data_IF_637118461749
#
_entry.id   IF_637118461749
#
_cell.length_a   1.000
_cell.length_b   1.000
_cell.length_c   1.000
_cell.angle_alpha   90.00
_cell.angle_beta   90.00
_cell.angle_gamma   90.00
#
_symmetry.space_group_name_H-M   'P 1'
#
loop_
_entity.id
_entity.type
_entity.pdbx_description
1 polymer ?
#
# COMPACT_ATOMS: atom_id res chain seq x y z
N UNK A 1 27.13 9.73 -22.98
CA UNK A 1 25.99 10.08 -21.65
C UNK A 1 26.15 11.42 -20.68
N UNK A 2 27.29 11.92 -20.45
CA UNK A 2 27.45 13.51 -20.08
C UNK A 2 26.86 14.51 -20.31
N UNK A 3 26.67 14.10 -21.62
CA UNK A 3 26.02 15.53 -22.55
C UNK A 3 24.82 15.30 -22.34
N UNK A 4 23.89 14.45 -22.10
CA UNK A 4 22.28 14.09 -22.05
C UNK A 4 21.91 15.10 -20.97
N UNK A 5 22.89 14.56 -19.22
CA UNK A 5 22.72 15.36 -18.41
C UNK A 5 22.75 16.71 -18.18
N UNK A 6 24.24 17.39 -18.98
CA UNK A 6 24.16 18.83 -19.30
C UNK A 6 23.11 19.31 -19.84
N UNK A 7 22.66 18.93 -21.07
CA UNK A 7 21.40 19.37 -21.38
C UNK A 7 20.13 19.38 -20.75
N UNK A 8 20.10 18.12 -20.42
CA UNK A 8 19.07 18.41 -19.11
C UNK A 8 18.92 19.59 -18.07
N UNK A 9 20.28 19.47 -17.80
CA UNK A 9 20.58 20.84 -16.64
C UNK A 9 20.16 22.24 -17.07
N UNK A 10 20.28 22.08 -18.77
CA UNK A 10 20.38 23.93 -19.04
C UNK A 10 19.04 23.48 -19.97
N UNK A 11 17.75 23.36 -18.90
CA UNK A 11 16.51 23.51 -19.10
C UNK A 11 15.57 23.08 -20.65
N UNK A 12 16.14 22.00 -21.99
CA UNK A 12 16.41 21.85 -22.90
C UNK A 12 15.95 20.07 -22.43
N UNK A 13 14.59 20.16 -21.72
CA UNK A 13 14.51 18.74 -21.76
C UNK A 13 13.02 18.71 -22.73
N UNK A 14 12.35 19.55 -22.88
CA UNK A 14 10.76 19.44 -23.49
C UNK A 14 11.61 19.05 -24.81
N UNK A 15 12.45 19.51 -25.55
CA UNK A 15 13.19 19.82 -27.07
C UNK A 15 13.81 18.23 -26.89
N UNK A 16 14.88 17.93 -25.88
CA UNK A 16 14.97 16.51 -26.11
C UNK A 16 13.73 15.24 -25.91
N UNK A 17 12.81 15.69 -25.41
CA UNK A 17 11.33 14.46 -25.22
C UNK A 17 10.53 14.63 -26.83
N UNK A 18 10.49 16.04 -26.95
CA UNK A 18 9.97 16.34 -28.25
C UNK A 18 11.09 15.04 -29.39
N UNK A 19 12.12 15.41 -29.62
CA UNK A 19 13.18 14.83 -30.50
C UNK A 19 12.84 13.59 -30.39
N UNK A 20 13.39 12.66 -29.23
CA UNK A 20 13.57 11.59 -28.86
C UNK A 20 12.08 10.81 -28.85
N UNK A 21 10.57 11.35 -28.55
CA UNK A 21 8.82 11.11 -29.14
C UNK A 21 9.12 10.69 -30.76
N UNK A 22 9.87 11.40 -31.23
CA UNK A 22 10.34 11.04 -33.05
C UNK A 22 10.95 10.26 -33.59
N UNK A 23 11.96 9.51 -32.62
CA UNK A 23 13.32 8.63 -32.69
C UNK A 23 13.47 7.71 -32.78
N UNK A 24 13.28 7.87 -31.00
CA UNK A 24 12.81 6.44 -30.26
C UNK A 24 11.77 6.22 -29.23
N UNK A 25 11.06 5.07 -29.44
CA UNK A 25 9.57 4.66 -28.77
C UNK A 25 10.48 4.32 -27.09
N UNK A 26 11.74 3.78 -26.94
CA UNK A 26 12.00 3.29 -26.00
C UNK A 26 13.34 4.25 -25.03
N UNK A 27 13.61 5.36 -24.29
CA UNK A 27 14.75 4.97 -23.58
C UNK A 27 15.19 3.83 -22.56
N UNK A 28 16.21 3.26 -22.83
CA UNK A 28 17.22 2.37 -22.14
C UNK A 28 17.04 2.74 -20.59
N UNK A 29 16.73 1.78 -20.01
CA UNK A 29 16.71 1.40 -18.69
C UNK A 29 17.85 2.69 -17.85
N UNK A 30 19.34 2.53 -18.43
CA UNK A 30 20.13 2.85 -18.05
C UNK A 30 20.43 4.52 -18.32
N UNK A 31 19.67 4.89 -19.13
CA UNK A 31 19.72 5.98 -19.88
C UNK A 31 18.44 7.15 -18.78
N UNK A 32 17.31 6.43 -18.38
CA UNK A 32 16.09 7.03 -17.74
C UNK A 32 16.91 6.75 -16.00
N UNK A 33 17.59 6.13 -15.69
CA UNK A 33 18.10 6.09 -14.21
C UNK A 33 19.41 7.46 -14.49
N UNK A 34 19.50 7.48 -15.28
CA UNK A 34 20.89 8.66 -15.50
C UNK A 34 20.15 10.36 -15.09
N UNK A 35 18.78 10.26 -16.16
CA UNK A 35 18.35 11.36 -16.54
C UNK A 35 17.89 11.77 -15.06
N UNK A 36 17.14 10.80 -14.69
CA UNK A 36 16.41 10.86 -12.67
C UNK A 36 18.18 11.65 -12.03
N UNK A 37 18.92 11.16 -11.97
CA UNK A 37 20.10 11.21 -11.23
C UNK A 37 20.62 12.55 -11.42
N UNK A 38 19.95 13.09 -12.69
CA UNK A 38 20.96 14.71 -13.26
C UNK A 38 19.70 15.75 -12.84
N UNK A 39 18.18 15.08 -12.82
CA UNK A 39 17.26 16.19 -12.35
C UNK A 39 17.47 16.29 -11.01
N UNK A 40 17.73 14.90 -9.66
CA UNK A 40 17.62 15.26 -8.11
C UNK A 40 19.32 15.90 -8.29
N UNK A 41 20.49 16.23 -9.01
CA UNK A 41 22.06 16.92 -8.82
C UNK A 41 21.97 18.08 -9.05
N UNK A 42 21.22 18.91 -10.56
CA UNK A 42 21.16 19.90 -11.21
C UNK A 42 19.90 20.49 -10.53
N UNK A 43 19.01 20.64 -10.05
CA UNK A 43 17.83 21.00 -9.13
C UNK A 43 17.42 21.45 -10.15
N UNK A 44 16.48 20.68 -10.96
CA UNK A 44 15.55 20.65 -12.40
C UNK A 44 14.58 21.56 -12.31
N UNK A 45 13.93 22.25 -12.59
CA UNK A 45 12.89 23.08 -12.20
C UNK A 45 11.35 22.12 -12.55
N UNK A 46 10.60 22.24 -11.71
CA UNK A 46 9.33 21.86 -11.47
C UNK A 46 8.60 21.21 -12.72
N UNK A 47 8.89 22.62 -13.54
CA UNK A 47 8.32 21.76 -14.62
C UNK A 47 9.04 21.04 -16.18
N UNK A 48 10.31 21.28 -15.78
CA UNK A 48 11.21 19.59 -16.33
C UNK A 48 10.89 18.52 -15.76
N UNK A 49 10.94 18.14 -14.60
CA UNK A 49 10.53 17.38 -13.71
C UNK A 49 9.52 16.57 -13.65
N UNK A 50 8.08 17.14 -13.83
CA UNK A 50 7.09 16.87 -14.53
C UNK A 50 6.91 16.40 -15.96
N UNK A 51 7.64 17.04 -16.57
CA UNK A 51 7.51 15.87 -18.32
C UNK A 51 8.39 14.78 -18.12
N UNK A 52 9.50 14.75 -17.29
CA UNK A 52 9.88 13.66 -17.47
C UNK A 52 9.73 12.47 -16.71
N UNK A 53 8.69 13.04 -15.46
CA UNK A 53 7.83 12.31 -15.03
C UNK A 53 6.75 11.27 -15.29
N UNK A 54 6.21 11.75 -16.53
CA UNK A 54 5.45 10.97 -17.69
C UNK A 54 6.06 10.06 -18.41
N UNK A 55 7.25 9.78 -18.30
CA UNK A 55 8.19 8.91 -19.06
C UNK A 55 8.89 7.62 -18.41
N UNK A 56 8.79 7.96 -16.60
CA UNK A 56 9.27 7.44 -16.07
C UNK A 56 8.49 6.05 -15.77
N UNK A 57 8.97 4.76 -15.77
CA UNK A 57 8.19 3.73 -15.56
C UNK A 57 8.93 3.03 -13.81
N UNK A 58 8.15 2.54 -13.44
CA UNK A 58 9.25 2.39 -11.55
C UNK A 58 10.25 1.21 -11.83
N UNK A 59 10.17 0.39 -13.12
CA UNK A 59 11.25 -0.45 -13.14
C UNK A 59 12.36 -0.28 -13.67
N UNK A 60 12.13 0.87 -14.39
CA UNK A 60 13.44 1.72 -15.08
C UNK A 60 14.20 2.06 -13.60
N UNK A 61 13.86 2.75 -12.47
CA UNK A 61 14.42 3.38 -11.86
C UNK A 61 15.29 2.31 -11.02
N UNK A 62 14.73 1.20 -10.96
CA UNK A 62 15.02 -0.09 -9.82
C UNK A 62 16.13 -0.70 -9.95
N UNK A 63 16.72 -0.81 -11.15
CA UNK A 63 18.23 -1.87 -11.77
C UNK A 63 19.26 -1.77 -11.35
N UNK A 64 19.91 -0.29 -10.89
CA UNK A 64 21.05 0.38 -11.25
C UNK A 64 21.53 1.08 -9.86
N UNK A 65 20.28 0.57 -8.90
CA UNK A 65 20.76 1.17 -7.07
C UNK A 65 21.75 1.98 -6.47
N UNK A 66 21.33 3.31 -7.67
CA UNK A 66 21.96 4.56 -6.85
C UNK A 66 20.82 5.80 -7.53
N UNK A 67 19.58 5.30 -8.44
CA UNK A 67 18.90 6.56 -8.91
C UNK A 67 17.72 6.84 -7.53
N UNK A 68 17.70 5.97 -6.48
CA UNK A 68 16.42 6.31 -5.18
C UNK A 68 16.36 7.52 -4.23
N UNK A 69 18.01 7.32 -4.45
CA UNK A 69 18.72 8.62 -3.09
C UNK A 69 18.20 9.64 -3.35
N UNK A 70 18.40 9.90 -4.68
CA UNK A 70 17.54 11.16 -5.25
C UNK A 70 15.93 11.37 -5.29
N UNK A 71 14.71 10.76 -4.70
CA UNK A 71 13.63 10.28 -4.68
C UNK A 71 12.85 11.01 -3.63
N UNK A 72 13.47 10.90 -2.30
CA UNK A 72 12.83 12.01 -1.39
C UNK A 72 13.58 13.48 -1.85
N UNK A 73 14.85 14.17 -2.30
CA UNK A 73 15.14 15.01 -2.30
C UNK A 73 14.54 15.84 -3.52
N UNK A 74 13.73 14.79 -4.57
CA UNK A 74 13.12 15.64 -5.66
C UNK A 74 11.46 15.80 -5.12
N UNK A 75 10.77 14.98 -4.18
CA UNK A 75 9.59 15.06 -3.73
C UNK A 75 9.68 16.06 -2.31
N UNK A 76 10.95 16.33 -2.05
CA UNK A 76 10.80 17.31 -0.68
C UNK A 76 10.66 18.47 -1.45
N UNK A 77 11.43 18.48 -2.59
CA UNK A 77 10.93 19.75 -3.40
C UNK A 77 10.34 20.58 -4.79
N UNK A 78 9.07 19.27 -4.47
CA UNK A 78 7.96 19.05 -6.03
C UNK A 78 7.27 20.25 -4.96
N UNK A 79 6.63 21.55 -5.31
CA UNK A 79 5.69 22.23 -4.73
C UNK A 79 4.32 22.02 -5.36
N UNK A 80 4.49 21.64 -6.49
CA UNK A 80 3.07 21.08 -7.10
C UNK A 80 2.47 19.60 -6.79
N UNK A 81 1.00 19.62 -6.39
CA UNK A 81 0.44 18.37 -5.82
C UNK A 81 0.89 16.97 -6.81
N UNK A 82 0.60 17.48 -8.35
CA UNK A 82 0.70 16.54 -9.06
C UNK A 82 2.02 15.68 -9.27
N UNK A 83 2.82 16.71 -9.55
CA UNK A 83 4.46 16.19 -9.33
C UNK A 83 4.71 15.18 -8.40
N UNK A 84 4.30 15.69 -7.36
CA UNK A 84 4.65 14.91 -5.76
C UNK A 84 3.52 13.39 -5.92
N UNK A 85 2.97 13.50 -5.98
CA UNK A 85 1.87 12.47 -6.59
C UNK A 85 2.81 10.94 -7.81
N UNK A 86 3.15 11.86 -8.28
CA UNK A 86 3.98 11.02 -9.64
C UNK A 86 4.76 10.32 -8.90
N UNK A 87 5.84 10.97 -8.27
CA UNK A 87 7.19 10.49 -7.26
C UNK A 87 6.57 9.72 -6.72
N UNK A 88 5.62 9.50 -5.69
CA UNK A 88 4.67 8.65 -4.69
C UNK A 88 4.24 7.70 -5.97
N UNK A 89 3.46 7.67 -6.62
CA UNK A 89 3.23 6.33 -7.79
C UNK A 89 4.76 5.79 -8.08
N UNK A 90 5.52 6.07 -8.48
CA UNK A 90 6.64 5.99 -9.13
C UNK A 90 7.61 5.04 -7.74
N UNK A 91 7.56 5.46 -6.83
CA UNK A 91 8.04 4.70 -5.13
C UNK A 91 7.73 3.59 -4.67
N UNK A 92 5.98 3.46 -5.14
CA UNK A 92 4.93 2.64 -4.81
C UNK A 92 4.15 1.83 -5.48
N UNK A 93 5.23 1.86 -6.23
CA UNK A 93 4.67 0.58 -7.69
C UNK A 93 5.32 -0.79 -7.11
N UNK A 94 4.58 -1.72 -8.01
CA UNK A 94 4.84 -3.22 -8.06
C UNK A 94 4.69 -3.24 -9.44
N UNK A 95 5.63 -4.62 -9.56
CA UNK A 95 5.80 -5.32 -10.67
C UNK A 95 5.18 -7.28 -10.45
N UNK A 96 4.20 -7.76 -11.17
CA UNK A 96 4.38 -8.90 -10.84
C UNK A 96 5.24 -9.60 -12.18
N UNK A 97 6.35 -10.75 -10.92
CA UNK A 97 6.87 -11.73 -11.84
C UNK A 97 5.73 -12.72 -11.55
N UNK A 98 5.99 -13.35 -13.35
CA UNK A 98 5.33 -14.66 -13.08
C UNK A 98 6.23 -15.80 -12.68
N UNK A 99 6.04 -16.80 -11.63
CA UNK A 99 7.08 -17.85 -11.87
C UNK A 99 5.98 -18.80 -11.84
N UNK A 100 6.93 -19.56 -13.19
CA UNK A 100 6.45 -21.24 -13.24
C UNK A 100 7.31 -22.16 -12.53
N UNK A 101 6.55 -22.62 -11.68
CA UNK A 101 7.24 -23.53 -10.81
C UNK A 101 7.73 -24.65 -11.52
N UNK A 102 9.26 -24.86 -11.61
CA UNK A 102 9.60 -26.24 -12.27
C UNK A 102 9.21 -27.46 -11.64
N UNK A 103 9.17 -26.99 -10.40
CA UNK A 103 9.39 -28.32 -9.34
C UNK A 103 7.62 -28.91 -8.85
N UNK A 104 6.29 -28.36 -9.55
CA UNK A 104 5.13 -28.60 -8.74
C UNK A 104 4.51 -29.59 -9.94
N UNK A 105 4.41 -30.53 -9.15
CA UNK A 105 3.62 -31.54 -10.32
C UNK A 105 2.25 -31.71 -10.78
N UNK A 106 1.88 -30.34 -10.30
CA UNK A 106 0.57 -29.53 -10.74
C UNK A 106 0.63 -28.60 -11.77
N UNK A 107 2.05 -28.07 -12.15
CA UNK A 107 1.84 -26.27 -13.17
C UNK A 107 1.18 -25.81 -12.70
N UNK A 108 1.40 -24.91 -11.33
CA UNK A 108 0.89 -24.04 -10.34
C UNK A 108 1.95 -22.61 -10.83
N UNK A 109 0.84 -21.99 -11.37
CA UNK A 109 1.59 -20.15 -11.77
C UNK A 109 1.92 -19.44 -10.32
N UNK A 110 2.99 -19.42 -9.85
CA UNK A 110 2.82 -18.58 -8.81
C UNK A 110 3.43 -17.21 -9.14
N UNK A 111 2.86 -16.42 -8.27
CA UNK A 111 3.46 -15.03 -8.65
C UNK A 111 3.98 -13.96 -7.22
N UNK A 112 5.12 -13.14 -7.90
CA UNK A 112 5.89 -12.78 -7.08
C UNK A 112 5.58 -11.38 -7.16
N UNK A 113 5.34 -10.58 -6.25
CA UNK A 113 5.31 -9.03 -6.19
C UNK A 113 6.78 -8.78 -5.77
N UNK A 114 6.93 -7.74 -6.98
CA UNK A 114 8.72 -6.83 -6.48
C UNK A 114 8.76 -5.24 -6.70
N UNK A 115 8.62 -5.15 -5.19
CA UNK A 115 8.84 -3.64 -5.34
C UNK A 115 9.57 -2.83 -5.02
N UNK A 116 9.81 -1.48 -5.50
CA UNK A 116 11.16 -1.02 -5.57
C UNK A 116 11.37 -0.40 -4.51
N UNK A 117 12.55 -1.01 -4.20
CA UNK A 117 13.33 -0.59 -2.82
C UNK A 117 14.11 0.41 -3.05
N UNK A 118 13.88 1.45 -1.79
CA UNK A 118 14.58 2.59 -2.32
C UNK A 118 15.86 2.89 -1.28
N UNK A 119 16.21 1.85 -0.06
CA UNK A 119 16.76 1.99 0.51
C UNK A 119 16.50 2.87 2.31
N UNK A 120 16.12 3.84 1.87
CA UNK A 120 15.39 4.97 3.02
C UNK A 120 13.66 4.82 2.40
N UNK A 121 12.94 3.50 2.46
CA UNK A 121 11.58 3.89 2.60
C UNK A 121 11.13 4.51 3.55
N UNK A 122 11.41 4.17 4.62
CA UNK A 122 10.51 4.92 5.38
C UNK A 122 10.81 6.41 6.04
N UNK A 123 11.90 6.77 5.26
CA UNK A 123 12.31 8.45 5.27
C UNK A 123 11.73 8.47 4.55
N UNK A 124 11.26 8.73 3.07
CA UNK A 124 10.70 8.74 2.01
C UNK A 124 8.82 8.90 2.59
N UNK A 125 8.42 7.88 3.19
CA UNK A 125 7.05 7.57 3.92
C UNK A 125 6.97 8.50 5.16
N UNK A 126 7.73 9.02 5.46
CA UNK A 126 7.60 10.37 6.55
C UNK A 126 7.80 11.72 5.79
N UNK A 127 8.46 11.69 4.76
CA UNK A 127 7.98 12.72 4.19
C UNK A 127 6.88 12.77 3.44
N UNK A 128 6.49 11.81 3.27
CA UNK A 128 4.85 12.11 2.29
C UNK A 128 3.68 12.29 3.56
N UNK A 129 4.02 11.44 5.00
CA UNK A 129 2.82 12.34 5.98
C UNK A 129 2.82 13.34 6.01
N UNK A 130 3.90 14.12 6.02
CA UNK A 130 4.63 15.68 6.40
C UNK A 130 3.53 16.56 5.53
N UNK A 131 3.12 16.03 4.19
CA UNK A 131 2.95 16.41 3.19
C UNK A 131 0.89 16.34 3.08
N UNK A 132 0.67 15.68 4.37
CA UNK A 132 -0.71 14.51 4.14
C UNK A 132 -2.19 15.58 3.72
N UNK A 133 -1.75 17.00 4.10
CA UNK A 133 -2.31 17.82 3.93
C UNK A 133 -3.04 18.17 2.62
N UNK A 134 -1.83 18.18 1.89
CA UNK A 134 -1.94 18.61 0.51
C UNK A 134 -2.38 17.27 -0.32
N UNK A 135 -1.98 16.23 -0.20
CA UNK A 135 -1.69 14.93 -0.84
C UNK A 135 -2.06 13.86 -0.40
N UNK A 136 -2.83 14.05 0.87
CA UNK A 136 -2.59 12.62 2.12
C UNK A 136 -4.22 11.88 1.55
N UNK A 137 -5.07 12.00 0.89
CA UNK A 137 -6.25 11.41 0.38
C UNK A 137 -5.86 10.38 -0.75
N UNK A 138 -5.51 11.44 -1.87
CA UNK A 138 -4.64 10.95 -3.26
C UNK A 138 -3.99 9.70 -2.86
N UNK A 139 -3.02 10.12 -2.25
CA UNK A 139 -1.59 8.54 -1.81
C UNK A 139 -2.85 7.30 -0.63
N UNK A 140 -3.11 8.35 -0.09
CA UNK A 140 -4.14 6.77 0.52
C UNK A 140 -4.90 5.81 -0.50
N UNK A 141 -5.59 6.68 -1.43
CA UNK A 141 -6.85 5.83 -2.30
C UNK A 141 -5.42 4.93 -3.14
N UNK A 142 -4.70 5.92 -3.75
CA UNK A 142 -3.56 5.07 -4.43
C UNK A 142 -2.83 3.65 -3.43
N UNK A 143 -2.64 3.77 -2.52
CA UNK A 143 -2.29 2.50 -1.81
C UNK A 143 -2.58 1.57 -1.71
N UNK A 144 -4.31 2.30 -1.23
CA UNK A 144 -5.80 0.75 -0.79
C UNK A 144 -5.65 0.09 -2.15
N UNK A 145 -5.74 0.77 -3.27
CA UNK A 145 -5.99 0.47 -4.97
C UNK A 145 -4.81 -0.53 -4.83
N UNK A 146 -3.51 -0.27 -4.94
CA UNK A 146 -2.59 -0.99 -5.26
C UNK A 146 -2.38 -2.62 -4.19
N UNK A 147 -2.80 -2.36 -2.98
CA UNK A 147 -3.49 -3.39 -2.19
C UNK A 147 -4.36 -4.55 -2.39
N UNK A 148 -5.73 -4.00 -3.34
CA UNK A 148 -6.33 -4.88 -3.75
C UNK A 148 -6.07 -5.21 -4.98
N UNK A 149 -5.07 -4.68 -5.66
CA UNK A 149 -4.66 -4.77 -7.18
C UNK A 149 -3.51 -6.40 -7.13
N UNK A 150 -2.58 -6.13 -5.87
CA UNK A 150 -1.95 -6.85 -5.25
C UNK A 150 -3.24 -8.92 -5.06
N UNK A 151 -4.21 -8.56 -4.30
CA UNK A 151 -4.74 -9.35 -3.65
C UNK A 151 -5.67 -9.88 -5.10
N UNK A 152 -6.03 -9.23 -6.04
CA UNK A 152 -6.62 -9.45 -7.64
C UNK A 152 -5.65 -10.66 -7.76
N UNK A 153 -4.46 -10.37 -8.21
CA UNK A 153 -3.15 -10.89 -9.06
C UNK A 153 -3.35 -12.16 -8.35
N UNK A 154 -2.88 -11.97 -7.34
CA UNK A 154 -2.90 -12.88 -6.30
C UNK A 154 -3.69 -14.50 -6.95
N UNK A 155 -5.10 -13.86 -6.15
CA UNK A 155 -6.35 -14.48 -6.73
C UNK A 155 -6.86 -15.32 -8.28
N UNK A 156 -6.43 -14.42 -9.22
CA UNK A 156 -6.78 -14.92 -10.59
C UNK A 156 -5.82 -16.03 -11.00
N UNK A 157 -4.43 -15.88 -10.46
CA UNK A 157 -3.58 -17.03 -10.73
C UNK A 157 -4.00 -18.36 -9.91
N UNK A 158 -4.90 -18.90 -9.15
CA UNK A 158 -5.50 -19.68 -9.02
C UNK A 158 -4.72 -20.90 -8.28
N UNK A 159 -4.39 -20.31 -7.08
CA UNK A 159 -4.66 -21.03 -6.00
C UNK A 159 -5.83 -21.59 -5.62
N UNK A 160 -6.22 -22.99 -5.23
CA UNK A 160 -7.25 -23.58 -4.83
C UNK A 160 -7.57 -22.88 -3.28
N UNK A 161 -6.64 -22.73 -2.57
CA UNK A 161 -6.79 -21.76 -1.49
C UNK A 161 -7.10 -20.69 -1.16
N UNK A 162 -8.17 -20.30 -0.63
CA UNK A 162 -8.62 -18.75 -0.52
C UNK A 162 -7.41 -17.88 -0.64
N UNK A 163 -8.00 -16.55 -0.72
CA UNK A 163 -6.58 -15.86 -1.16
C UNK A 163 -5.77 -15.28 -0.49
N UNK A 164 -4.64 -16.29 -0.53
CA UNK A 164 -3.53 -16.13 0.72
C UNK A 164 -2.95 -14.60 0.04
N UNK A 165 -2.80 -13.59 0.78
CA UNK A 165 -1.89 -12.60 0.90
C UNK A 165 -1.12 -12.91 2.00
N UNK A 166 0.25 -13.03 1.27
CA UNK A 166 1.53 -13.27 1.95
C UNK A 166 1.63 -11.96 2.83
N UNK A 167 1.57 -10.95 2.49
CA UNK A 167 2.22 -9.47 2.69
C UNK A 167 0.86 -9.30 4.43
N UNK A 168 -0.85 -9.37 3.98
CA UNK A 168 -1.35 -10.01 5.80
C UNK A 168 -0.76 -10.72 6.29
N UNK A 169 -0.41 -12.28 6.06
CA UNK A 169 -0.13 -12.99 7.00
C UNK A 169 1.38 -12.97 7.67
N UNK A 170 2.29 -12.44 6.65
CA UNK A 170 3.55 -11.45 7.15
C UNK A 170 3.90 -10.37 8.35
N UNK A 171 2.74 -9.86 8.10
CA UNK A 171 2.60 -8.82 9.31
C UNK A 171 1.90 -8.96 10.60
N UNK A 172 2.69 -9.36 11.60
CA UNK A 172 1.45 -9.79 12.55
C UNK A 172 0.19 -8.64 13.36
N UNK A 173 -0.15 -7.38 13.00
CA UNK A 173 -0.54 -6.08 13.32
C UNK A 173 -0.50 -4.81 12.17
N UNK A 174 -1.46 -4.23 12.00
CA UNK A 174 -1.52 -3.17 11.39
C UNK A 174 -1.29 -1.93 12.40
N UNK A 175 -1.13 -1.94 13.62
CA UNK A 175 -0.59 -1.12 14.62
C UNK A 175 0.61 -1.35 14.40
N UNK A 176 1.65 -0.80 15.03
CA UNK A 176 3.03 -0.82 15.15
C UNK A 176 3.55 -1.82 16.68
N UNK A 177 4.05 -2.95 15.81
CA UNK A 177 4.16 -4.32 17.18
C UNK A 177 5.72 -4.46 16.84
N UNK A 178 6.41 -4.99 17.70
CA UNK A 178 7.50 -5.06 17.69
C UNK A 178 8.28 -6.29 17.01
N UNK A 179 7.59 -7.24 16.33
CA UNK A 179 8.04 -8.42 15.93
C UNK A 179 8.05 -7.93 14.46
N UNK A 180 7.39 -6.75 14.05
CA UNK A 180 7.11 -5.95 12.40
C UNK A 180 8.52 -4.95 12.40
N UNK A 181 9.44 -4.51 14.14
CA UNK A 181 10.50 -3.99 13.62
C UNK A 181 11.58 -4.82 13.08
N UNK A 182 11.91 -4.11 12.30
CA UNK A 182 13.32 -4.65 11.71
C UNK A 182 13.23 -5.24 9.64
N UNK A 183 11.81 -5.13 9.43
CA UNK A 183 11.49 -5.50 8.18
C UNK A 183 11.50 -4.46 7.26
N UNK A 184 12.45 -4.00 6.46
CA UNK A 184 12.18 -2.66 5.88
C UNK A 184 12.00 -3.13 4.40
N UNK A 185 11.28 -3.74 4.58
CA UNK A 185 10.61 -3.79 2.66
C UNK A 185 9.43 -3.08 2.48
N UNK A 186 9.72 -2.65 1.51
CA UNK A 186 9.03 -1.34 0.66
C UNK A 186 7.09 -0.95 1.26
N UNK A 187 6.99 -2.73 1.16
CA UNK A 187 5.09 -3.10 1.02
C UNK A 187 4.95 -2.16 3.33
N UNK A 188 6.22 -2.68 3.80
CA UNK A 188 5.73 -2.57 5.54
C UNK A 188 5.74 -1.36 5.47
N UNK A 189 6.30 -0.23 4.51
CA UNK A 189 6.44 1.14 4.46
C UNK A 189 4.83 1.21 3.77
N UNK A 190 4.28 0.72 2.83
CA UNK A 190 3.12 1.14 2.30
C UNK A 190 2.26 1.23 3.28
N UNK A 191 1.82 -0.37 4.12
CA UNK A 191 1.06 -0.17 4.62
C UNK A 191 1.35 0.56 6.38
N UNK A 192 2.28 1.09 6.66
CA UNK A 192 2.30 1.85 7.48
C UNK A 192 2.05 3.24 7.10
N UNK A 193 2.35 3.66 5.73
CA UNK A 193 2.00 4.99 5.50
C UNK A 193 0.67 4.67 5.19
N UNK A 194 -0.17 3.72 4.72
CA UNK A 194 -1.49 3.93 4.35
C UNK A 194 -2.50 3.78 5.78
N UNK A 195 -1.93 3.38 6.90
CA UNK A 195 -2.39 3.65 8.51
C UNK A 195 -2.42 4.71 8.76
N UNK A 196 -1.02 5.41 9.13
CA UNK A 196 -0.79 6.59 9.18
C UNK A 196 -1.71 7.90 8.46
N UNK A 197 -1.76 7.93 7.23
CA UNK A 197 -2.89 8.71 6.70
C UNK A 197 -4.19 8.20 6.65
N UNK A 198 -4.54 7.44 6.33
CA UNK A 198 -5.95 6.77 7.04
C UNK A 198 -6.51 7.37 8.41
N UNK A 199 -5.54 6.94 9.53
CA UNK A 199 -5.52 8.07 10.64
C UNK A 199 -5.55 9.29 10.70
N UNK A 200 -5.00 10.14 9.97
CA UNK A 200 -4.73 11.52 9.92
C UNK A 200 -5.82 12.21 9.05
N UNK A 201 -6.26 11.04 8.09
CA UNK A 201 -7.75 11.44 7.37
C UNK A 201 -8.85 11.77 8.27
N UNK A 202 -9.09 10.70 9.11
CA UNK A 202 -9.79 10.88 10.41
C UNK A 202 -10.12 11.61 10.89
N UNK A 203 -9.14 12.05 11.65
CA UNK A 203 -8.63 12.80 12.95
C UNK A 203 -9.04 14.63 12.17
N UNK A 204 -8.82 14.53 11.13
CA UNK A 204 -9.00 15.69 10.58
C UNK A 204 -10.56 16.15 10.02
N UNK A 205 -11.39 14.78 9.92
CA UNK A 205 -12.47 14.92 9.43
C UNK A 205 -12.87 15.10 7.74
N UNK A 206 -11.46 14.26 7.17
CA UNK A 206 -11.64 14.71 5.31
C UNK A 206 -12.47 13.05 5.28
N UNK A 207 -12.39 11.85 5.98
CA UNK A 207 -12.98 10.70 6.10
C UNK A 207 -13.25 10.59 7.08
N UNK A 208 -14.59 9.43 7.12
CA UNK A 208 -15.79 9.29 7.98
C UNK A 208 -15.30 7.89 8.37
N UNK A 209 -16.25 7.07 9.38
CA UNK A 209 -16.36 5.80 9.89
C UNK A 209 -16.96 5.25 8.68
N UNK A 210 -17.64 5.46 7.92
CA UNK A 210 -18.72 4.65 6.59
C UNK A 210 -17.53 4.34 5.51
N UNK A 211 -16.55 5.55 5.16
CA UNK A 211 -15.73 5.65 3.93
C UNK A 211 -14.68 4.55 4.44
N UNK A 212 -14.51 3.82 5.93
CA UNK A 212 -13.38 3.41 6.37
C UNK A 212 -14.07 2.02 6.36
N UNK A 213 -15.30 1.62 6.84
CA UNK A 213 -16.63 0.77 6.91
C UNK A 213 -16.33 0.07 5.45
N UNK A 214 -16.36 0.77 4.04
CA UNK A 214 -16.32 -0.02 2.82
C UNK A 214 -15.34 -0.25 3.06
N UNK A 215 -14.08 -0.23 3.23
CA UNK A 215 -12.55 -0.93 3.32
C UNK A 215 -12.74 -2.79 3.88
N UNK A 216 -13.71 -2.90 5.11
CA UNK A 216 -13.78 -3.49 5.36
C UNK A 216 -14.61 -5.06 4.46
N UNK A 217 -15.20 -4.47 3.35
CA UNK A 217 -15.71 -4.91 2.35
C UNK A 217 -14.82 -5.82 1.17
N UNK A 218 -13.49 -5.00 1.64
CA UNK A 218 -12.27 -5.18 0.18
C UNK A 218 -12.59 -7.04 -0.10
N UNK A 219 -12.21 -7.61 -0.95
CA UNK A 219 -11.79 -8.72 -1.12
C UNK A 219 -10.33 -8.95 -0.62
N UNK A 220 -9.42 -7.79 -0.46
CA UNK A 220 -7.87 -7.95 -0.18
C UNK A 220 -8.09 -8.07 1.30
N UNK A 221 -7.59 -9.32 2.04
CA UNK A 221 -7.43 -8.64 3.54
C UNK A 221 -6.57 -8.42 4.00
N UNK A 222 -5.72 -7.27 3.87
CA UNK A 222 -4.84 -6.17 3.59
C UNK A 222 -5.62 -5.02 4.18
N UNK A 223 -6.87 -5.10 3.42
CA UNK A 223 -7.34 -3.50 3.35
C UNK A 223 -8.42 -3.84 4.18
N UNK A 224 -9.04 -4.96 4.51
CA UNK A 224 -9.87 -4.91 5.96
C UNK A 224 -9.33 -4.99 6.85
N UNK A 225 -7.67 -5.42 7.36
CA UNK A 225 -7.22 -5.18 8.50
C UNK A 225 -6.99 -3.64 8.56
N UNK A 226 -6.71 -2.96 7.62
CA UNK A 226 -6.62 -1.33 7.64
C UNK A 226 -7.75 -0.99 7.66
N UNK A 227 -8.69 -1.05 7.42
CA UNK A 227 -10.25 -0.42 7.65
C UNK A 227 -10.50 -1.02 9.27
N UNK A 228 -10.78 -2.24 9.73
CA UNK A 228 -10.53 -2.48 11.04
C UNK A 228 -9.78 -1.58 12.22
N UNK A 229 -8.58 -1.38 11.74
CA UNK A 229 -7.94 -0.45 12.79
C UNK A 229 -8.22 0.89 12.31
N UNK A 230 -8.32 1.51 11.47
CA UNK A 230 -9.29 3.20 11.60
C UNK A 230 -10.73 2.94 11.77
N UNK A 231 -11.17 2.24 12.57
CA UNK A 231 -12.54 1.88 12.76
C UNK A 231 -12.07 1.80 14.79
N UNK A 232 -11.33 1.56 14.62
CA UNK A 232 -10.71 1.27 15.93
C UNK A 232 -10.29 2.37 16.71
N UNK A 233 -9.08 3.31 15.92
CA UNK A 233 -8.75 4.51 16.10
C UNK A 233 -9.71 5.97 15.77
N UNK A 234 -10.13 5.54 15.22
CA UNK A 234 -11.53 6.67 15.56
C UNK A 234 -12.58 5.87 16.72
N UNK A 235 -12.44 5.19 17.07
CA UNK A 235 -13.15 5.31 18.51
C UNK A 235 -15.35 4.97 18.16
N UNK A 236 -15.77 4.48 16.73
CA UNK A 236 -17.08 4.35 16.23
C UNK A 236 -17.54 3.69 17.49
N UNK A 237 -19.29 3.96 17.11
CA UNK A 237 -20.37 4.02 17.54
C UNK A 237 -20.03 2.35 17.72
N UNK A 238 -20.18 1.61 19.12
CA UNK A 238 -20.16 1.01 20.08
C UNK A 238 -21.12 -0.87 18.83
N UNK A 239 -22.61 -0.31 18.82
CA UNK A 239 -23.23 -1.35 18.06
C UNK A 239 -22.88 -1.67 16.61
N UNK A 240 -23.02 -0.17 16.10
CA UNK A 240 -21.82 0.02 14.61
C UNK A 240 -20.98 -0.71 14.56
N UNK A 241 -19.87 -0.79 15.56
CA UNK A 241 -18.86 -1.25 15.07
C UNK A 241 -19.24 -3.16 15.56
N UNK A 242 -19.65 -3.58 16.12
CA UNK A 242 -20.78 -4.81 16.21
C UNK A 242 -21.43 -5.28 14.50
N UNK A 243 -21.98 -4.48 14.14
CA UNK A 243 -22.40 -5.02 13.45
C UNK A 243 -21.74 -4.99 11.97
N UNK A 244 -20.44 -3.81 11.64
CA UNK A 244 -19.09 -3.85 10.78
C UNK A 244 -18.42 -5.63 11.03
N UNK A 245 -18.39 -6.00 12.42
CA UNK A 245 -17.50 -7.01 12.42
C UNK A 245 -18.52 -8.18 11.97
N UNK A 246 -19.89 -8.09 12.19
CA UNK A 246 -20.59 -9.26 11.88
C UNK A 246 -20.82 -9.53 10.61
N UNK A 247 -20.43 -8.81 9.57
CA UNK A 247 -20.32 -9.17 8.04
C UNK A 247 -19.65 -10.02 8.02
N UNK A 248 -20.08 -11.00 7.02
CA UNK A 248 -19.78 -12.64 6.47
C UNK A 248 -18.20 -12.55 6.28
N UNK A 249 -17.62 -11.40 5.78
CA UNK A 249 -16.46 -11.87 5.31
C UNK A 249 -15.16 -11.65 5.99
N UNK A 250 -15.68 -10.86 7.32
CA UNK A 250 -14.70 -10.34 8.32
C UNK A 250 -14.08 -11.52 9.13
N UNK A 251 -15.24 -12.45 9.50
CA UNK A 251 -14.67 -13.54 10.52
C UNK A 251 -14.36 -14.78 9.02
N UNK A 252 -13.92 -14.81 7.85
CA UNK A 252 -13.83 -15.57 7.40
C UNK A 252 -12.34 -15.41 7.20
N UNK A 253 -11.56 -14.05 7.48
CA UNK A 253 -10.51 -13.97 7.08
C UNK A 253 -9.40 -14.21 8.49
N UNK A 254 -8.71 -15.34 8.46
CA UNK A 254 -8.18 -15.68 9.46
C UNK A 254 -6.91 -14.29 9.96
N UNK A 255 -6.35 -13.91 8.84
CA UNK A 255 -5.53 -12.87 9.34
C UNK A 255 -5.79 -11.83 9.67
N UNK A 256 -6.98 -11.78 9.79
CA UNK A 256 -7.89 -10.31 10.51
C UNK A 256 -8.29 -10.24 11.98
N UNK A 257 -7.82 -11.61 12.41
CA UNK A 257 -8.00 -11.67 13.87
C UNK A 257 -8.07 -10.40 15.14
N UNK A 258 -6.47 -10.24 14.95
CA UNK A 258 -6.08 -9.40 15.66
C UNK A 258 -6.98 -7.56 15.68
N UNK A 259 -7.00 -7.11 14.42
CA UNK A 259 -7.80 -5.70 14.60
C UNK A 259 -9.48 -6.29 14.69
N UNK A 260 -9.98 -7.90 14.39
CA UNK A 260 -11.21 -7.72 14.74
C UNK A 260 -10.99 -7.98 16.19
N UNK A 261 -10.31 -8.47 16.94
CA UNK A 261 -10.61 -8.42 18.47
C UNK A 261 -10.14 -7.29 19.11
N UNK A 262 -9.17 -6.12 18.39
CA UNK A 262 -8.72 -4.97 18.91
C UNK A 262 -10.14 -4.16 18.96
N UNK A 263 -10.85 -4.20 18.05
CA UNK A 263 -11.96 -3.70 17.49
C UNK A 263 -13.24 -3.83 18.58
N UNK A 264 -13.22 -5.19 18.65
CA UNK A 264 -14.03 -5.63 19.88
C UNK A 264 -14.20 -5.12 21.25
N UNK A 265 -12.40 -5.35 21.76
CA UNK A 265 -12.27 -5.33 22.83
C UNK A 265 -12.75 -3.93 23.34
N UNK A 266 -12.75 -2.80 22.28
CA UNK A 266 -13.15 -1.65 22.86
C UNK A 266 -14.79 -1.54 22.93
N UNK A 267 -15.14 -1.93 21.56
CA UNK A 267 -16.66 -1.54 21.12
C UNK A 267 -17.56 -2.39 22.14
N UNK A 268 -17.32 -3.79 22.29
CA UNK A 268 -17.74 -4.95 23.01
C UNK A 268 -18.59 -4.28 24.62
N UNK A 269 -17.92 -4.24 25.23
CA UNK A 269 -18.14 -3.69 26.97
C UNK A 269 -19.45 -3.02 26.53
N UNK A 270 -19.21 -2.14 25.66
CA UNK A 270 -19.90 -0.58 25.81
C UNK A 270 -21.35 -1.06 24.63
N UNK A 271 -21.33 -1.81 24.20
CA UNK A 271 -22.41 -1.95 23.29
C UNK A 271 -23.69 -2.55 23.94
N UNK A 272 -24.87 -2.16 23.42
CA UNK A 272 -26.08 -2.83 24.08
C UNK A 272 -26.39 -4.37 23.62
N UNK A 273 -27.04 -4.91 25.07
CA UNK A 273 -27.53 -6.35 25.33
C UNK A 273 -27.81 -7.19 23.87
N UNK A 274 -28.26 -6.22 23.02
CA UNK A 274 -29.46 -6.48 21.96
C UNK A 274 -27.75 -6.94 20.84
N UNK A 275 -27.24 -5.98 20.65
CA UNK A 275 -25.83 -5.89 19.40
C UNK A 275 -24.83 -7.51 20.26
N UNK A 276 -24.52 -7.26 21.63
CA UNK A 276 -23.99 -8.42 22.04
C UNK A 276 -24.78 -9.85 21.44
N UNK A 277 -25.65 -9.99 21.98
CA UNK A 277 -27.00 -10.66 21.43
C UNK A 277 -26.03 -12.12 20.18
N UNK A 278 -26.55 -10.40 19.11
CA UNK A 278 -26.34 -10.85 18.28
C UNK A 278 -25.19 -11.42 17.25
N UNK A 279 -24.26 -10.88 18.05
CA UNK A 279 -22.76 -11.18 17.32
C UNK A 279 -22.48 -12.52 18.15
N UNK A 280 -22.96 -12.68 19.64
CA UNK A 280 -22.88 -14.32 20.11
C UNK A 280 -23.51 -15.02 19.35
N UNK A 281 -24.99 -15.01 18.86
CA UNK A 281 -25.55 -16.31 18.02
C UNK A 281 -24.94 -16.40 16.71
N UNK A 282 -24.09 -14.96 16.10
CA UNK A 282 -23.51 -15.28 14.99
C UNK A 282 -22.36 -15.92 15.11
N UNK A 283 -21.50 -15.64 16.11
CA UNK A 283 -19.84 -16.72 16.48
C UNK A 283 -20.43 -18.36 16.86
N UNK A 284 -21.77 -18.61 17.38
CA UNK A 284 -22.31 -19.78 17.78
C UNK A 284 -23.30 -20.64 16.46
N UNK A 285 -23.24 -20.01 15.58
CA UNK A 285 -24.44 -20.25 14.98
C UNK A 285 -22.76 -20.87 13.73
N UNK A 286 -22.00 -20.17 13.76
CA UNK A 286 -20.52 -20.66 12.72
C UNK A 286 -19.65 -21.76 13.28
N UNK A 287 -19.35 -21.62 14.54
CA UNK A 287 -19.18 -22.30 15.39
C UNK A 287 -19.98 -23.74 15.94
N UNK A 288 -20.47 -23.77 15.53
CA UNK A 288 -21.59 -24.92 16.68
C UNK A 288 -21.14 -26.05 17.13
N UNK A 289 -19.54 -26.80 17.23
CA UNK A 289 -18.82 -27.17 17.87
C UNK A 289 -18.12 -26.69 18.97
N UNK A 290 -18.17 -25.35 19.35
CA UNK A 290 -16.83 -24.93 20.57
C UNK A 290 -16.81 -25.38 21.53
N UNK A 291 -18.41 -26.18 21.99
CA UNK A 291 -18.59 -26.62 23.47
C UNK A 291 -17.79 -28.14 23.31
N UNK A 292 -17.93 -28.59 22.26
CA UNK A 292 -16.87 -30.01 22.16
C UNK A 292 -15.46 -30.08 22.24
N UNK A 293 -14.69 -28.73 22.44
CA UNK A 293 -13.24 -28.47 22.00
C UNK A 293 -12.32 -28.47 23.75
N UNK A 294 -13.45 -28.51 25.15
CA UNK A 294 -12.99 -28.27 26.26
C UNK A 294 -12.09 -29.66 26.61
N UNK A 295 -12.02 -30.68 25.62
CA UNK A 295 -11.36 -32.13 26.55
C UNK A 295 -10.02 -32.21 25.44
N UNK A 296 -9.79 -31.50 24.62
CA UNK A 296 -8.94 -31.76 23.86
C UNK A 296 -7.65 -30.92 24.48
N UNK A 297 -7.40 -30.55 25.17
CA UNK A 297 -5.86 -29.76 25.69
C UNK A 297 -5.56 -30.15 27.16
#
# INVERSE_FOLDING_TARGET
>A
FSWASNVLACGHAEELLAFSAKKCQHFSKRFCSNVFRALAANEASEECLAVWLAYFEPQWISSDGGGWYNLKSLFDRASNCNTALCLVRLAFSFEPEYQVGLLSQEGHMGVEFYFTSYGDDAGFGKAVLERSADIGEQVFAFLIRQFEEIALIGSALGTKVAPFDGYSFSRSAIEEHEQDKGSNETIDTMISLARDLGADLFDRGVRRADDFSRLVDSPACLVVRIGLFLLEHGKVDPDWAIDVVNRNKVFKQADARHEVFSLLRYSYPKATAESKGRLVGHICERYPNLDDRDDAY
#
